data_IF_728413221115
#
_entry.id   IF_728413221115
#
_cell.length_a   1.000
_cell.length_b   1.000
_cell.length_c   1.000
_cell.angle_alpha   90.00
_cell.angle_beta   90.00
_cell.angle_gamma   90.00
#
_symmetry.space_group_name_H-M   'P 1'
#
loop_
_entity.id
_entity.type
_entity.pdbx_description
1 polymer ?
#
# COMPACT_ATOMS: atom_id res chain seq x y z
N UNK A 1 -21.91 13.37 -0.61
CA UNK A 1 -21.11 14.68 0.20
C UNK A 1 -21.72 14.71 1.13
N UNK A 2 -21.34 15.15 2.92
CA UNK A 2 -22.01 14.96 4.24
C UNK A 2 -23.18 14.83 4.28
N UNK A 3 -24.50 14.06 4.98
CA UNK A 3 -25.41 14.81 5.33
C UNK A 3 -25.55 14.83 6.93
N UNK A 4 -25.57 16.34 7.20
CA UNK A 4 -25.78 17.45 8.19
C UNK A 4 -25.48 16.76 9.68
N UNK A 5 -25.09 15.50 9.89
CA UNK A 5 -24.69 15.25 11.15
C UNK A 5 -23.06 14.32 11.18
N UNK A 6 -22.25 15.87 11.00
CA UNK A 6 -20.73 15.74 11.52
C UNK A 6 -20.57 15.89 13.36
N UNK A 7 -20.04 15.33 13.65
CA UNK A 7 -19.59 15.63 15.02
C UNK A 7 -18.31 16.64 14.96
N UNK A 8 -17.89 17.66 15.76
CA UNK A 8 -16.57 17.76 15.81
C UNK A 8 -15.52 17.53 16.95
N UNK A 9 -14.75 16.93 15.52
CA UNK A 9 -13.47 16.31 15.94
C UNK A 9 -12.01 17.53 17.00
N UNK A 10 -12.58 17.98 17.59
CA UNK A 10 -11.52 19.09 18.11
C UNK A 10 -10.27 18.66 18.46
N UNK A 11 -8.93 18.87 17.84
CA UNK A 11 -7.31 18.48 18.47
C UNK A 11 -7.31 17.70 17.07
N UNK A 12 -8.14 16.82 16.56
CA UNK A 12 -7.63 15.35 15.83
C UNK A 12 -6.95 16.10 14.16
N UNK A 13 -6.17 15.50 13.84
CA UNK A 13 -5.15 15.06 12.93
C UNK A 13 -4.99 13.94 11.94
N UNK A 14 -5.06 14.11 10.93
CA UNK A 14 -4.57 13.27 9.94
C UNK A 14 -3.28 13.42 9.56
N UNK A 15 -2.61 12.49 9.16
CA UNK A 15 -0.79 12.01 8.67
C UNK A 15 -1.11 11.98 7.23
N UNK A 16 -0.59 12.60 6.18
CA UNK A 16 -0.36 12.76 4.77
C UNK A 16 0.62 11.84 4.32
N UNK A 17 0.42 11.36 3.23
CA UNK A 17 1.89 10.23 2.57
C UNK A 17 2.89 11.46 2.20
N UNK A 18 3.00 12.70 2.60
CA UNK A 18 3.70 13.71 1.98
C UNK A 18 4.29 14.23 3.86
N UNK A 19 4.10 13.42 4.75
CA UNK A 19 4.41 13.36 6.15
C UNK A 19 3.86 14.70 6.35
N UNK A 20 2.79 15.53 6.16
CA UNK A 20 2.22 17.14 7.12
C UNK A 20 0.91 16.09 7.31
N UNK A 21 0.75 16.93 8.61
CA UNK A 21 -0.61 16.58 9.29
C UNK A 21 -1.42 18.08 9.40
N UNK A 22 -2.30 17.62 8.93
CA UNK A 22 -3.93 18.36 8.49
C UNK A 22 -4.87 18.08 9.92
N UNK A 23 -5.34 19.35 9.80
CA UNK A 23 -6.89 19.11 11.04
C UNK A 23 -7.81 18.62 9.96
N UNK A 24 -8.62 17.69 10.77
CA UNK A 24 -9.68 16.92 11.43
C UNK A 24 -10.80 18.00 11.61
N UNK A 25 -11.69 18.32 10.57
CA UNK A 25 -12.81 19.27 11.50
C UNK A 25 -13.93 18.43 11.94
N UNK A 26 -14.33 16.91 11.35
CA UNK A 26 -15.24 16.38 12.19
C UNK A 26 -15.61 15.42 11.27
N UNK A 27 -16.38 14.28 12.02
CA UNK A 27 -16.78 13.13 11.00
C UNK A 27 -18.31 12.53 11.44
N UNK A 28 -18.39 11.90 10.22
CA UNK A 28 -20.00 11.54 9.76
C UNK A 28 -20.30 10.54 8.92
N UNK A 29 -21.58 10.60 8.29
CA UNK A 29 -21.49 9.85 7.42
C UNK A 29 -22.43 10.28 6.19
N UNK A 30 -21.68 9.16 5.59
CA UNK A 30 -21.52 9.73 3.87
C UNK A 30 -22.29 8.58 2.76
N UNK A 31 -23.59 8.75 2.31
CA UNK A 31 -23.91 8.06 1.32
C UNK A 31 -23.69 8.46 -0.36
N UNK A 32 -23.20 7.26 -0.76
CA UNK A 32 -22.54 6.85 -1.52
C UNK A 32 -23.42 6.21 -2.93
N UNK A 33 -24.11 7.02 -3.97
CA UNK A 33 -25.34 6.49 -5.02
C UNK A 33 -24.33 6.63 -6.20
N UNK A 34 -24.28 4.77 -6.42
CA UNK A 34 -24.25 4.42 -7.55
C UNK A 34 -24.47 4.34 -8.81
N UNK A 35 -24.50 4.89 -9.89
CA UNK A 35 -24.99 4.38 -11.87
C UNK A 35 -25.73 3.11 -11.91
N UNK A 36 -26.07 2.31 -11.06
CA UNK A 36 -26.47 1.31 -10.58
C UNK A 36 -27.84 1.36 -10.23
N UNK A 37 -28.19 2.43 -9.27
CA UNK A 37 -28.93 2.58 -8.36
C UNK A 37 -28.82 2.28 -7.23
N UNK A 38 -27.78 1.10 -6.70
CA UNK A 38 -27.53 0.76 -5.33
C UNK A 38 -26.89 2.35 -4.81
N UNK A 39 -27.11 2.33 -3.51
CA UNK A 39 -26.26 2.87 -2.46
C UNK A 39 -25.83 1.83 -1.69
N UNK A 40 -24.42 2.92 -1.39
CA UNK A 40 -23.59 2.37 0.47
C UNK A 40 -23.05 3.62 0.99
N UNK A 41 -23.53 3.00 2.18
CA UNK A 41 -23.14 4.02 3.70
C UNK A 41 -22.26 3.72 3.85
N UNK A 42 -21.03 5.08 4.38
CA UNK A 42 -20.15 5.30 4.54
C UNK A 42 -20.13 5.77 6.44
N UNK A 43 -19.95 5.27 7.21
CA UNK A 43 -19.94 5.58 8.37
C UNK A 43 -18.31 6.20 9.15
N UNK A 44 -18.58 7.13 10.29
CA UNK A 44 -16.90 7.46 10.69
C UNK A 44 -16.16 8.27 9.54
N UNK A 45 -16.71 8.56 8.77
CA UNK A 45 -16.26 9.69 7.48
C UNK A 45 -15.41 10.90 8.16
N UNK A 46 -14.20 11.18 7.64
CA UNK A 46 -13.86 11.73 8.49
C UNK A 46 -13.98 13.48 7.43
N UNK A 47 -14.30 14.69 7.97
CA UNK A 47 -14.07 15.76 7.01
C UNK A 47 -12.94 16.26 7.15
N UNK A 48 -11.99 16.21 6.26
CA UNK A 48 -11.02 16.90 5.93
C UNK A 48 -10.89 18.18 5.30
N UNK A 49 -11.23 19.52 4.64
CA UNK A 49 -11.38 20.49 4.01
C UNK A 49 -10.23 20.80 2.90
N UNK A 50 -8.85 20.84 3.83
CA UNK A 50 -7.90 20.57 2.92
C UNK A 50 -7.69 19.58 2.14
N UNK A 51 -8.17 18.73 2.00
CA UNK A 51 -8.05 17.38 1.17
C UNK A 51 -8.75 17.60 -0.42
N UNK A 52 -7.97 18.03 -1.34
CA UNK A 52 -8.91 18.09 -2.24
C UNK A 52 -9.30 16.62 -3.08
N UNK A 53 -9.03 15.92 -2.94
CA UNK A 53 -9.87 14.41 -3.73
C UNK A 53 -10.77 13.61 -2.15
N UNK A 54 -11.80 12.96 -2.52
CA UNK A 54 -12.77 11.98 -1.37
C UNK A 54 -12.03 11.07 -1.86
N UNK A 55 -11.42 10.84 -0.87
CA UNK A 55 -10.65 9.08 -0.45
C UNK A 55 -11.61 8.55 -0.01
N UNK A 56 -12.12 7.19 -0.62
CA UNK A 56 -12.30 6.05 -0.42
C UNK A 56 -11.83 4.69 -0.18
N UNK A 57 -11.42 4.14 1.38
CA UNK A 57 -11.17 3.17 1.79
C UNK A 57 -11.52 1.95 1.21
N UNK A 58 -10.54 1.42 0.35
CA UNK A 58 -11.10 -0.07 -0.13
C UNK A 58 -11.58 -1.23 1.42
N UNK A 59 -10.21 -1.15 1.71
CA UNK A 59 -10.34 -1.86 3.18
C UNK A 59 -11.70 -1.42 3.90
N UNK A 60 -11.89 -0.47 4.49
CA UNK A 60 -13.59 -0.10 4.79
C UNK A 60 -14.37 -0.67 4.35
N UNK A 61 -14.67 -0.48 2.82
CA UNK A 61 -15.33 -1.52 1.93
C UNK A 61 -15.62 -2.90 1.92
N UNK A 62 -14.35 -3.22 2.27
CA UNK A 62 -14.61 -5.08 2.29
C UNK A 62 -14.79 -5.50 3.69
N UNK A 63 -14.39 -4.42 4.62
CA UNK A 63 -15.27 -4.65 6.16
C UNK A 63 -16.60 -4.35 6.29
N UNK A 64 -17.37 -3.87 5.52
CA UNK A 64 -18.64 -3.76 4.66
C UNK A 64 -19.52 -4.74 4.45
N UNK A 65 -18.36 -5.79 3.77
CA UNK A 65 -19.03 -7.31 3.23
C UNK A 65 -18.62 -6.59 1.73
N UNK A 66 -18.25 -5.48 1.11
CA UNK A 66 -18.42 -5.17 -0.46
C UNK A 66 -16.61 -5.90 -0.78
N UNK A 67 -16.89 -6.85 -1.81
CA UNK A 67 -15.67 -7.36 -2.47
C UNK A 67 -15.57 -5.84 -3.50
N UNK A 68 -14.19 -5.66 -3.63
CA UNK A 68 -13.40 -4.61 -4.37
C UNK A 68 -12.87 -5.84 -5.31
N UNK A 69 -12.83 -5.40 -6.42
CA UNK A 69 -12.13 -6.34 -7.64
C UNK A 69 -11.52 -5.33 -8.43
N UNK A 70 -10.29 -5.29 -8.44
CA UNK A 70 -9.15 -4.16 -9.54
C UNK A 70 -9.08 -5.41 -10.66
N UNK A 71 -9.18 -4.56 -11.92
CA UNK A 71 -8.89 -5.57 -12.86
C UNK A 71 -8.46 -4.45 -14.25
N UNK A 72 -6.78 -4.31 -15.04
CA UNK A 72 -6.84 -3.84 -15.44
C UNK A 72 -7.10 -2.11 -15.19
N UNK A 73 -7.53 -1.33 -15.65
CA UNK A 73 -7.69 0.18 -15.46
C UNK A 73 -9.31 0.52 -15.00
N UNK A 74 -9.97 -0.91 -14.10
CA UNK A 74 -11.75 -0.33 -14.02
C UNK A 74 -11.01 -1.38 -12.28
N UNK A 75 -12.32 -0.87 -11.64
CA UNK A 75 -12.78 -1.35 -10.32
C UNK A 75 -14.00 -2.09 -10.65
N UNK A 76 -14.58 -3.43 -9.66
CA UNK A 76 -15.84 -3.82 -9.77
C UNK A 76 -16.16 -3.78 -8.18
N UNK A 77 -17.48 -3.10 -7.77
CA UNK A 77 -17.80 -3.41 -6.06
C UNK A 77 -18.72 -4.56 -6.24
N UNK A 78 -19.10 -5.46 -5.89
CA UNK A 78 -19.90 -5.90 -5.59
C UNK A 78 -20.08 -6.47 -3.99
N UNK A 79 -21.66 -7.08 -3.71
CA UNK A 79 -21.78 -7.72 -2.54
C UNK A 79 -22.82 -8.59 -2.40
N UNK A 80 -22.68 -10.11 -1.80
CA UNK A 80 -23.25 -11.03 -1.76
C UNK A 80 -23.35 -11.44 -3.47
N UNK A 81 -22.54 -11.56 -4.58
CA UNK A 81 -22.56 -11.66 -5.56
C UNK A 81 -23.63 -10.52 -6.50
N UNK A 82 -24.13 -10.29 -5.74
CA UNK A 82 -24.68 -8.64 -6.62
C UNK A 82 -23.46 -7.22 -7.25
N UNK A 83 -24.04 -7.06 -8.43
CA UNK A 83 -22.83 -5.93 -8.47
C UNK A 83 -23.36 -4.24 -8.02
N UNK A 84 -22.91 -3.82 -7.31
CA UNK A 84 -23.10 -2.88 -6.66
C UNK A 84 -22.88 -1.55 -7.29
N UNK A 85 -21.34 -1.30 -7.80
CA UNK A 85 -21.08 -0.47 -8.72
C UNK A 85 -19.77 -0.83 -9.16
N UNK A 86 -19.11 0.47 -10.05
CA UNK A 86 -18.10 0.07 -10.62
C UNK A 86 -17.05 1.64 -10.70
N UNK A 87 -15.80 1.70 -10.68
CA UNK A 87 -15.14 2.90 -10.91
C UNK A 87 -13.87 2.67 -12.48
N UNK A 88 -13.47 3.59 -12.75
CA UNK A 88 -12.50 3.93 -13.95
C UNK A 88 -10.98 4.28 -12.99
N UNK A 89 -9.65 4.47 -13.61
CA UNK A 89 -8.68 5.12 -13.67
C UNK A 89 -8.60 6.55 -14.05
N UNK A 90 -8.79 7.58 -13.65
CA UNK A 90 -8.72 8.87 -13.88
C UNK A 90 -7.41 9.59 -12.99
N UNK A 91 -6.59 10.36 -13.54
CA UNK A 91 -5.91 11.33 -12.49
C UNK A 91 -5.09 10.25 -12.09
N UNK A 92 -4.13 9.05 -12.46
CA UNK A 92 -3.64 8.26 -11.19
C UNK A 92 -4.66 7.53 -10.28
N UNK A 93 -5.98 7.75 -10.22
CA UNK A 93 -6.71 6.90 -9.55
C UNK A 93 -7.78 6.54 -9.70
N UNK A 94 -8.24 5.53 -9.06
CA UNK A 94 -9.79 4.67 -9.36
C UNK A 94 -10.79 5.50 -9.03
N UNK A 95 -11.53 6.40 -9.61
CA UNK A 95 -12.32 7.47 -9.72
C UNK A 95 -13.63 6.29 -9.90
N UNK A 96 -14.97 6.24 -8.64
CA UNK A 96 -15.80 5.85 -8.61
C UNK A 96 -17.08 5.86 -9.67
N UNK A 97 -17.96 5.50 -10.13
CA UNK A 97 -19.08 5.86 -10.93
C UNK A 97 -19.87 6.08 -10.16
N UNK A 98 -20.26 6.98 -9.77
CA UNK A 98 -21.29 7.57 -8.55
C UNK A 98 -21.96 9.15 -9.17
N UNK A 99 -23.76 8.50 -8.57
CA UNK A 99 -24.67 9.11 -9.87
C UNK A 99 -25.08 10.64 -8.44
N UNK A 100 -24.59 11.86 -8.68
CA UNK A 100 -24.71 12.80 -8.16
C UNK A 100 -25.95 13.62 -8.10
N UNK A 101 -26.87 12.69 -8.52
CA UNK A 101 -28.39 12.88 -8.29
C UNK A 101 -28.57 14.51 -7.85
N UNK A 102 -28.93 15.10 -8.62
CA UNK A 102 -30.09 16.65 -8.42
C UNK A 102 -29.49 17.61 -7.52
N UNK A 103 -28.63 17.16 -6.90
CA UNK A 103 -27.87 18.73 -5.53
C UNK A 103 -27.23 19.80 -6.12
N UNK A 104 -28.36 20.72 -5.80
CA UNK A 104 -28.10 22.21 -6.27
C UNK A 104 -26.78 22.50 -5.77
N UNK A 105 -25.81 22.11 -5.10
CA UNK A 105 -24.34 21.99 -5.21
C UNK A 105 -23.82 21.33 -5.98
N UNK A 106 -23.43 22.18 -7.27
CA UNK A 106 -22.59 21.74 -8.35
C UNK A 106 -20.61 21.54 -7.91
N UNK A 107 -20.45 20.59 -6.66
CA UNK A 107 -19.19 20.22 -6.40
C UNK A 107 -19.12 18.84 -6.86
N UNK A 108 -18.48 18.39 -7.83
CA UNK A 108 -17.92 17.57 -9.03
C UNK A 108 -17.65 16.10 -7.79
N UNK A 109 -18.83 15.71 -7.11
CA UNK A 109 -18.95 14.71 -6.06
C UNK A 109 -18.07 13.64 -6.36
N UNK A 110 -16.80 13.47 -6.86
CA UNK A 110 -15.84 12.30 -7.51
C UNK A 110 -15.32 11.81 -6.04
N UNK A 111 -15.46 10.40 -5.97
CA UNK A 111 -15.06 9.64 -5.07
C UNK A 111 -14.00 8.99 -5.48
N UNK A 112 -12.99 8.60 -5.11
CA UNK A 112 -11.32 7.83 -5.72
C UNK A 112 -11.50 6.80 -4.52
N UNK A 113 -11.41 5.58 -5.30
CA UNK A 113 -10.87 3.85 -4.39
C UNK A 113 -9.40 4.27 -4.04
N UNK A 114 -9.15 4.08 -2.36
CA UNK A 114 -7.66 3.75 -1.99
C UNK A 114 -7.63 2.42 -2.05
N UNK A 115 -6.63 1.95 -2.44
CA UNK A 115 -6.72 0.37 -2.21
C UNK A 115 -5.33 0.21 -1.97
N UNK A 116 -4.84 -0.12 -0.59
CA UNK A 116 -3.55 -0.64 -0.15
C UNK A 116 -3.76 -1.91 -0.43
N UNK A 117 -2.48 -2.65 -1.50
CA UNK A 117 -2.45 -4.19 -1.06
C UNK A 117 -1.39 -4.02 0.00
N UNK A 118 -1.35 -5.04 0.37
CA UNK A 118 -0.19 -5.34 1.11
C UNK A 118 0.83 -5.92 0.34
N UNK A 119 1.35 -4.99 -0.68
CA UNK A 119 2.30 -5.45 -1.92
C UNK A 119 2.93 -4.46 -1.80
N UNK A 120 3.42 -4.02 -1.07
CA UNK A 120 4.54 -3.54 -0.91
C UNK A 120 6.01 -3.69 -1.80
N UNK A 121 5.69 -3.52 -2.94
CA UNK A 121 7.41 -3.61 -3.48
C UNK A 121 7.88 -2.06 -3.34
N UNK A 122 8.35 -2.04 -1.76
CA UNK A 122 9.61 -1.54 -0.98
C UNK A 122 10.42 -2.85 -1.12
N UNK A 123 10.77 -3.38 -2.07
CA UNK A 123 11.73 -3.98 -2.30
C UNK A 123 12.43 -4.14 -1.19
N UNK A 124 12.28 -5.45 -0.25
CA UNK A 124 13.03 -5.10 0.94
C UNK A 124 14.57 -5.28 0.86
N UNK A 125 15.27 -4.51 1.53
CA UNK A 125 16.87 -4.20 1.24
C UNK A 125 17.48 -5.87 1.39
N UNK A 126 18.21 -5.72 -0.32
CA UNK A 126 18.84 -7.28 -0.46
C UNK A 126 19.38 -8.06 0.92
N UNK A 127 20.95 -6.79 1.73
CA UNK A 127 21.56 -7.71 2.68
C UNK A 127 20.30 -7.52 3.67
N UNK A 128 18.71 -7.48 3.99
CA UNK A 128 17.69 -7.98 4.82
C UNK A 128 17.64 -9.29 4.48
N UNK A 129 17.42 -9.58 3.29
CA UNK A 129 17.50 -11.62 3.01
C UNK A 129 18.60 -11.91 3.05
N UNK A 130 19.20 -11.18 2.71
CA UNK A 130 21.00 -11.94 3.34
C UNK A 130 21.00 -12.61 4.82
N UNK A 131 20.56 -11.61 5.34
CA UNK A 131 20.74 -11.63 6.96
C UNK A 131 19.73 -12.90 7.48
N UNK A 132 18.57 -12.69 7.12
CA UNK A 132 17.27 -13.79 7.13
C UNK A 132 17.35 -14.84 6.73
N UNK A 133 18.21 -15.39 5.44
CA UNK A 133 18.39 -16.58 4.94
C UNK A 133 20.04 -16.95 5.79
N UNK A 134 20.11 -16.47 6.77
CA UNK A 134 21.53 -17.41 7.33
C UNK A 134 22.54 -17.24 6.56
N UNK A 135 22.87 -15.59 5.76
CA UNK A 135 24.19 -15.51 5.11
C UNK A 135 23.92 -16.08 3.79
N UNK A 136 23.34 -17.14 3.00
CA UNK A 136 22.96 -17.48 1.78
C UNK A 136 23.90 -16.55 0.33
N UNK A 137 24.37 -17.91 -0.03
CA UNK A 137 25.23 -17.25 -0.93
C UNK A 137 24.06 -16.23 -2.12
N UNK A 138 24.83 -14.71 -2.33
CA UNK A 138 24.37 -14.02 -3.37
C UNK A 138 23.35 -14.21 -4.74
N UNK A 139 24.26 -15.13 -5.35
CA UNK A 139 23.85 -15.87 -6.32
C UNK A 139 22.98 -16.83 -5.51
N UNK A 140 21.98 -17.32 -5.06
CA UNK A 140 21.33 -18.11 -4.85
C UNK A 140 20.03 -17.14 -4.21
N UNK A 141 20.72 -16.04 -3.73
CA UNK A 141 19.37 -14.90 -3.07
C UNK A 141 18.87 -14.06 -4.42
N UNK A 142 19.57 -14.27 -5.25
CA UNK A 142 19.61 -13.49 -6.70
C UNK A 142 18.47 -14.49 -7.24
N UNK A 143 19.03 -15.85 -7.42
CA UNK A 143 18.16 -17.21 -8.05
C UNK A 143 16.96 -16.72 -6.92
N UNK A 144 16.39 -16.85 -5.84
CA UNK A 144 15.28 -16.92 -5.41
C UNK A 144 14.65 -15.81 -5.56
N UNK A 145 15.08 -14.32 -5.59
CA UNK A 145 14.58 -13.27 -6.18
C UNK A 145 13.79 -13.34 -7.48
N UNK A 146 14.65 -13.90 -8.42
CA UNK A 146 14.29 -13.90 -9.47
C UNK A 146 13.22 -14.75 -10.38
N UNK A 147 13.01 -16.22 -9.19
CA UNK A 147 11.94 -17.09 -9.14
C UNK A 147 10.77 -16.52 -7.87
N UNK A 148 10.82 -15.34 -7.40
CA UNK A 148 9.38 -14.67 -6.74
C UNK A 148 9.55 -15.47 -5.45
N UNK A 149 10.57 -16.40 -4.96
CA UNK A 149 10.56 -16.76 -3.83
C UNK A 149 10.46 -16.02 -2.53
N UNK A 150 11.06 -14.76 -2.94
CA UNK A 150 11.86 -13.60 -2.24
C UNK A 150 11.55 -12.25 -2.89
N UNK A 151 11.59 -11.09 -2.35
CA UNK A 151 11.23 -9.80 -3.15
C UNK A 151 12.25 -9.32 -2.21
N UNK A 152 13.93 -8.99 -3.11
CA UNK A 152 15.03 -8.57 -2.76
C UNK A 152 14.74 -7.05 -3.50
N UNK A 153 15.28 -6.02 -3.17
CA UNK A 153 16.27 -4.94 -3.29
C UNK A 153 16.76 -5.39 -5.02
N UNK A 154 17.18 -3.82 -5.73
CA UNK A 154 18.14 -4.35 -6.85
C UNK A 154 19.63 -4.11 -6.47
N UNK A 155 19.97 -4.11 -5.13
CA UNK A 155 21.38 -3.59 -5.06
C UNK A 155 22.04 -4.85 -4.67
N UNK A 156 22.64 -4.84 -5.10
CA UNK A 156 23.48 -5.92 -5.21
C UNK A 156 24.46 -5.74 -3.94
N UNK A 157 24.41 -6.09 -3.34
CA UNK A 157 25.31 -6.93 -1.52
C UNK A 157 26.50 -7.76 -2.46
N UNK A 158 27.77 -7.61 -2.56
CA UNK A 158 28.79 -8.29 -3.24
C UNK A 158 29.64 -8.22 -2.09
N UNK A 159 29.77 -7.62 -0.85
CA UNK A 159 30.20 -8.35 0.20
C UNK A 159 29.49 -8.05 1.16
N UNK A 160 29.46 -9.48 2.17
CA UNK A 160 29.17 -9.47 3.70
C UNK A 160 30.57 -9.37 4.75
N UNK A 161 30.03 -8.55 5.49
CA UNK A 161 31.57 -8.77 6.41
C UNK A 161 31.65 -9.73 7.05
N UNK A 162 30.64 -10.21 7.67
CA UNK A 162 30.46 -11.54 8.58
C UNK A 162 30.83 -13.11 7.52
N UNK A 163 29.93 -12.52 6.43
CA UNK A 163 30.81 -13.60 4.77
C UNK A 163 31.99 -13.40 4.70
N UNK A 164 33.05 -12.38 5.02
CA UNK A 164 33.92 -12.77 4.37
C UNK A 164 35.56 -12.87 6.07
N UNK A 165 34.71 -12.57 6.81
CA UNK A 165 35.65 -12.93 8.15
C UNK A 165 35.06 -14.65 8.63
N UNK A 166 33.98 -15.25 8.50
CA UNK A 166 33.75 -16.67 8.41
C UNK A 166 34.49 -17.08 7.32
N UNK A 167 34.58 -17.15 6.15
CA UNK A 167 35.72 -17.50 4.79
C UNK A 167 36.92 -17.34 4.76
N UNK A 168 37.47 -16.41 5.90
CA UNK A 168 38.74 -16.48 5.59
C UNK A 168 39.79 -17.68 5.70
N UNK A 169 40.51 -17.93 4.66
CA UNK A 169 41.47 -19.39 4.93
C UNK A 169 42.95 -18.48 5.83
N UNK A 170 43.18 -19.35 6.89
CA UNK A 170 44.76 -18.97 6.84
C UNK A 170 45.46 -19.51 6.12
N UNK A 171 46.27 -18.21 6.11
CA UNK A 171 47.63 -18.72 5.01
C UNK A 171 48.42 -20.14 5.74
N UNK A 172 49.05 -20.40 4.49
CA UNK A 172 49.86 -21.68 4.75
C UNK A 172 50.80 -21.66 5.89
N UNK A 173 51.19 -23.08 6.63
CA UNK A 173 52.15 -22.23 7.69
C UNK A 173 53.93 -22.07 6.92
N UNK A 174 53.90 -21.72 7.52
CA UNK A 174 55.65 -21.43 6.79
C UNK A 174 56.83 -22.74 6.88
N UNK A 175 57.20 -23.12 5.75
CA UNK A 175 58.11 -24.47 5.60
C UNK A 175 58.61 -23.98 6.79
N UNK A 176 59.11 -25.22 7.59
CA UNK A 176 60.19 -25.50 8.42
C UNK A 176 61.68 -25.38 7.76
N UNK A 177 62.86 -24.35 8.19
CA UNK A 177 64.32 -24.01 7.78
C UNK A 177 64.69 -24.95 8.67
N UNK A 178 65.54 -25.86 7.88
CA UNK A 178 66.59 -26.85 8.49
C UNK A 178 67.78 -25.85 9.88
N UNK A 179 67.60 -26.31 10.68
CA UNK A 179 69.00 -25.80 11.26
C UNK A 179 69.94 -26.80 10.71
N UNK A 180 71.00 -26.13 9.91
CA UNK A 180 71.96 -26.49 9.83
C UNK A 180 72.58 -26.69 10.52
N UNK A 181 73.65 -28.16 11.23
CA UNK A 181 74.26 -28.15 11.82
C UNK A 181 75.84 -28.40 12.05
#
# INVERSE_FOLDING_TARGET
MFKDDTESMEGHEVLLGDHRTIKVLGSGTVELFFTSGKKVVLTNVLHVPDVRKNLVSGFMLCKKGIKVVIESDRVILTKDGMFVGKGYVSDGMFKLSIDNGNINNKVDGSAYIDVHTNYSIESTPFDLWHNRLGHVNFKTQKYMSRNGLVVCGDDSGDKCEICVQAKMKRKPFPKLVDRNS
#
